data_IF_621302744552
#
_entry.id   IF_621302744552
#
_cell.length_a   1.000
_cell.length_b   1.000
_cell.length_c   1.000
_cell.angle_alpha   90.00
_cell.angle_beta   90.00
_cell.angle_gamma   90.00
#
_symmetry.space_group_name_H-M   'P 1'
#
loop_
_entity.id
_entity.type
_entity.pdbx_description
1 polymer ?
#
# COMPACT_ATOMS: atom_id res chain seq x y z
N UNK A 1 28.67 8.76 -23.34
CA UNK A 1 28.30 10.30 -22.52
C UNK A 1 27.41 9.69 -21.17
N UNK A 2 27.55 10.88 -19.70
CA UNK A 2 26.18 10.88 -18.77
C UNK A 2 24.73 10.69 -19.47
N UNK A 3 24.47 9.97 -19.18
CA UNK A 3 22.53 10.05 -19.97
C UNK A 3 21.97 11.17 -19.47
N UNK A 4 22.44 12.29 -18.45
CA UNK A 4 22.19 13.68 -18.60
C UNK A 4 22.66 14.49 -19.64
N UNK A 5 23.65 14.19 -20.08
CA UNK A 5 24.21 15.18 -20.60
C UNK A 5 23.45 14.77 -22.22
N UNK A 6 22.96 13.67 -22.42
CA UNK A 6 22.59 13.22 -23.73
C UNK A 6 20.90 13.70 -23.49
N UNK A 7 20.34 13.25 -22.69
CA UNK A 7 19.25 13.87 -22.68
C UNK A 7 18.93 15.54 -22.98
N UNK A 8 19.72 16.53 -21.95
CA UNK A 8 20.08 17.41 -22.18
C UNK A 8 20.10 17.81 -24.13
N UNK A 9 20.79 17.34 -24.30
CA UNK A 9 21.05 18.09 -26.02
C UNK A 9 20.18 16.88 -27.01
N UNK A 10 19.50 15.91 -26.75
CA UNK A 10 18.27 15.37 -27.36
C UNK A 10 17.06 15.22 -27.31
N UNK A 11 16.57 15.73 -25.85
CA UNK A 11 15.56 15.46 -25.57
C UNK A 11 14.97 14.26 -25.00
N UNK A 12 16.07 12.71 -25.33
CA UNK A 12 15.89 11.50 -25.47
C UNK A 12 16.91 10.74 -25.02
N UNK A 13 16.39 9.71 -24.20
CA UNK A 13 17.45 8.87 -24.01
C UNK A 13 17.43 7.58 -24.39
N UNK A 14 17.66 6.83 -25.19
CA UNK A 14 17.89 5.72 -25.96
C UNK A 14 17.89 4.22 -25.22
N UNK A 15 18.36 4.24 -24.48
CA UNK A 15 18.47 3.25 -23.27
C UNK A 15 16.90 3.70 -22.62
N UNK A 16 15.98 4.79 -22.02
CA UNK A 16 14.62 4.61 -21.66
C UNK A 16 13.52 4.15 -23.12
N UNK A 17 14.01 4.49 -24.34
CA UNK A 17 12.92 4.14 -25.15
C UNK A 17 13.47 2.52 -25.64
N UNK A 18 14.28 2.36 -25.30
CA UNK A 18 14.93 0.52 -25.31
C UNK A 18 13.83 -0.56 -24.43
N UNK A 19 13.57 0.42 -22.77
CA UNK A 19 12.65 -0.24 -21.62
C UNK A 19 11.60 0.04 -22.16
N UNK A 20 11.02 0.85 -22.88
CA UNK A 20 9.49 1.06 -23.19
C UNK A 20 9.04 0.50 -24.00
N UNK A 21 10.11 0.00 -25.15
CA UNK A 21 10.00 -0.92 -26.05
C UNK A 21 10.07 -3.20 -26.09
N UNK A 22 10.38 -2.76 -25.00
CA UNK A 22 11.07 -4.48 -24.00
C UNK A 22 9.57 -5.26 -24.07
N UNK A 23 9.71 -6.47 -24.90
CA UNK A 23 7.92 -6.99 -24.47
C UNK A 23 7.90 -7.62 -23.24
N UNK A 24 9.39 -8.00 -23.21
CA UNK A 24 9.33 -9.12 -21.49
C UNK A 24 9.13 -7.83 -20.36
N UNK A 25 9.66 -6.39 -20.77
CA UNK A 25 9.15 -5.50 -19.45
C UNK A 25 8.33 -5.65 -19.55
N UNK A 26 7.36 -5.11 -20.57
CA UNK A 26 5.88 -4.96 -20.90
C UNK A 26 5.41 -6.08 -19.81
N UNK A 27 5.81 -7.02 -20.68
CA UNK A 27 4.86 -8.29 -19.59
C UNK A 27 5.07 -8.36 -18.52
N UNK A 28 6.46 -8.04 -17.69
CA UNK A 28 6.72 -8.32 -16.34
C UNK A 28 6.04 -7.02 -15.60
N UNK A 29 5.86 -6.04 -16.24
CA UNK A 29 4.95 -4.63 -15.66
C UNK A 29 3.81 -5.15 -15.72
N UNK A 30 3.61 -5.47 -17.08
CA UNK A 30 1.88 -6.32 -16.53
C UNK A 30 1.72 -6.69 -15.63
N UNK A 31 2.16 -7.86 -15.12
CA UNK A 31 2.44 -8.91 -14.02
C UNK A 31 2.48 -8.22 -12.53
N UNK A 32 3.45 -7.65 -12.65
CA UNK A 32 3.58 -6.79 -11.50
C UNK A 32 2.55 -5.71 -11.18
N UNK A 33 1.74 -5.31 -11.58
CA UNK A 33 0.84 -4.67 -11.48
C UNK A 33 -0.30 -5.17 -10.83
N UNK A 34 -0.51 -6.52 -10.55
CA UNK A 34 -1.76 -7.45 -10.22
C UNK A 34 -0.68 -7.45 -9.07
N UNK A 35 -2.28 -6.90 -8.02
CA UNK A 35 -2.33 -6.89 -6.10
C UNK A 35 -1.95 -8.41 -5.73
N UNK A 36 -0.58 -8.97 -5.34
CA UNK A 36 -0.35 -9.79 -4.70
C UNK A 36 0.98 -10.64 -5.60
N UNK A 37 1.24 -9.89 -6.29
CA UNK A 37 2.38 -10.50 -7.67
C UNK A 37 3.67 -9.41 -6.97
N UNK A 38 4.78 -10.24 -6.53
CA UNK A 38 5.87 -9.55 -6.48
C UNK A 38 7.05 -9.45 -8.00
N UNK A 39 8.33 -8.79 -7.61
CA UNK A 39 8.85 -8.80 -8.50
C UNK A 39 9.90 -10.31 -8.87
N UNK A 40 9.72 -11.38 -8.28
CA UNK A 40 9.63 -12.86 -7.78
C UNK A 40 8.62 -13.49 -8.92
N UNK A 41 7.48 -13.15 -8.26
CA UNK A 41 6.10 -14.12 -8.42
C UNK A 41 6.07 -13.48 -10.26
N UNK A 42 6.35 -12.19 -10.94
CA UNK A 42 5.80 -11.67 -12.30
C UNK A 42 7.15 -12.63 -12.77
N UNK A 43 8.22 -12.95 -12.39
CA UNK A 43 9.14 -13.58 -13.24
C UNK A 43 8.79 -15.04 -13.41
N UNK A 44 7.86 -15.65 -12.39
CA UNK A 44 7.70 -16.95 -12.21
C UNK A 44 6.70 -17.65 -13.38
N UNK A 45 5.54 -16.33 -13.09
CA UNK A 45 4.34 -16.31 -14.43
C UNK A 45 4.65 -16.40 -15.75
N UNK A 46 6.35 -15.09 -16.15
CA UNK A 46 6.73 -15.15 -17.24
C UNK A 46 7.56 -16.85 -18.06
N UNK A 47 7.74 -16.64 -16.76
CA UNK A 47 8.71 -18.38 -17.37
C UNK A 47 7.89 -19.32 -16.98
N UNK A 48 6.62 -19.60 -16.31
CA UNK A 48 6.04 -20.71 -16.07
C UNK A 48 5.65 -21.74 -17.54
N UNK A 49 5.46 -21.24 -18.85
CA UNK A 49 5.61 -22.12 -20.36
C UNK A 49 7.14 -22.81 -20.74
N UNK A 50 8.12 -22.74 -19.90
CA UNK A 50 9.25 -23.26 -20.13
C UNK A 50 9.33 -24.94 -19.82
N UNK A 51 8.35 -25.28 -18.36
CA UNK A 51 7.97 -26.43 -18.03
C UNK A 51 7.03 -27.15 -18.65
N UNK A 52 5.98 -26.70 -19.57
CA UNK A 52 4.85 -27.67 -20.07
C UNK A 52 5.57 -28.75 -21.14
N UNK A 53 5.94 -29.54 -21.09
CA UNK A 53 6.24 -30.49 -22.11
C UNK A 53 4.92 -31.29 -22.15
N UNK A 54 3.85 -31.48 -22.82
CA UNK A 54 3.18 -32.19 -22.78
C UNK A 54 3.41 -33.48 -23.08
N UNK A 55 3.77 -34.71 -22.44
CA UNK A 55 4.46 -35.81 -23.08
C UNK A 55 3.08 -36.41 -24.03
N UNK A 56 3.53 -35.69 -25.43
CA UNK A 56 2.55 -35.80 -26.75
C UNK A 56 2.77 -37.42 -27.02
N UNK A 57 1.97 -38.13 -27.11
CA UNK A 57 2.12 -39.67 -27.31
C UNK A 57 2.68 -39.35 -28.81
N UNK A 58 3.46 -40.57 -29.20
CA UNK A 58 4.72 -40.62 -30.30
C UNK A 58 3.16 -40.38 -31.60
N UNK A 59 3.61 -39.50 -32.62
CA UNK A 59 3.14 -39.35 -33.81
C UNK A 59 1.77 -37.74 -34.15
N UNK A 60 2.54 -37.11 -33.68
CA UNK A 60 1.47 -36.08 -34.95
C UNK A 60 2.87 -35.01 -35.22
N UNK A 61 4.03 -35.27 -35.98
CA UNK A 61 4.56 -34.26 -36.71
C UNK A 61 3.89 -33.61 -37.80
N UNK A 62 3.72 -32.17 -37.98
CA UNK A 62 4.08 -31.48 -39.12
C UNK A 62 3.03 -30.29 -39.11
N UNK A 63 1.94 -29.60 -37.95
CA UNK A 63 0.86 -28.95 -37.82
C UNK A 63 1.47 -28.18 -36.72
N UNK A 64 1.76 -27.93 -35.44
CA UNK A 64 1.86 -27.34 -34.65
C UNK A 64 3.26 -26.70 -33.65
N UNK A 65 4.23 -26.53 -34.69
CA UNK A 65 5.18 -25.93 -34.10
C UNK A 65 5.29 -24.55 -33.66
N UNK A 66 4.10 -23.96 -33.45
CA UNK A 66 3.87 -22.73 -33.20
C UNK A 66 2.88 -22.71 -31.60
N UNK A 67 3.44 -23.57 -30.54
CA UNK A 67 2.41 -23.41 -28.91
C UNK A 67 3.72 -23.07 -28.52
N UNK A 68 4.04 -21.35 -28.33
CA UNK A 68 4.76 -20.81 -27.50
C UNK A 68 5.28 -21.71 -26.11
N UNK A 69 6.50 -22.16 -26.65
CA UNK A 69 7.19 -22.14 -25.16
C UNK A 69 7.85 -21.08 -24.37
N UNK A 70 6.73 -20.28 -24.47
CA UNK A 70 7.07 -19.22 -23.67
C UNK A 70 5.71 -18.81 -22.94
N UNK A 71 6.55 -18.43 -21.45
CA UNK A 71 5.78 -18.73 -20.73
C UNK A 71 3.92 -17.50 -20.45
N UNK A 72 3.60 -17.41 -19.42
CA UNK A 72 2.72 -16.40 -19.47
C UNK A 72 2.58 -15.56 -20.19
N UNK A 73 2.19 -14.62 -20.87
CA UNK A 73 2.13 -13.37 -21.61
C UNK A 73 1.17 -11.98 -21.14
N UNK A 74 0.22 -12.39 -20.71
CA UNK A 74 -0.98 -12.05 -20.94
C UNK A 74 -2.11 -12.44 -19.26
N UNK A 75 -2.79 -11.60 -18.88
CA UNK A 75 -3.71 -12.20 -18.22
C UNK A 75 -4.87 -12.80 -18.50
N UNK A 76 -5.27 -13.02 -19.76
CA UNK A 76 -5.79 -14.45 -20.23
C UNK A 76 -5.06 -15.93 -19.98
N UNK A 77 -4.08 -15.78 -20.47
CA UNK A 77 -2.73 -16.84 -20.09
C UNK A 77 -2.77 -17.23 -18.13
N UNK A 78 -2.79 -16.22 -17.22
CA UNK A 78 -3.00 -16.29 -16.19
C UNK A 78 -4.42 -16.73 -15.95
N UNK A 79 -5.59 -16.60 -16.15
CA UNK A 79 -6.97 -17.13 -16.27
C UNK A 79 -6.63 -18.51 -16.65
N UNK A 80 -6.19 -18.63 -18.12
CA UNK A 80 -6.95 -19.81 -18.53
C UNK A 80 -5.90 -21.10 -17.86
N UNK A 81 -4.71 -20.61 -17.50
CA UNK A 81 -3.82 -21.98 -17.39
C UNK A 81 -2.89 -21.77 -15.80
N UNK A 82 -3.69 -20.82 -15.43
CA UNK A 82 -3.02 -20.14 -14.05
C UNK A 82 -3.77 -20.13 -13.01
N UNK A 83 -4.96 -20.27 -12.86
CA UNK A 83 -5.90 -19.62 -12.04
C UNK A 83 -6.17 -20.56 -10.63
N UNK A 84 -6.02 -21.94 -10.65
CA UNK A 84 -5.79 -22.27 -9.29
C UNK A 84 -4.61 -22.60 -9.03
N UNK A 85 -3.46 -21.99 -9.34
CA UNK A 85 -2.30 -22.10 -8.66
C UNK A 85 -1.95 -20.76 -7.98
N UNK A 86 -2.92 -19.77 -8.00
CA UNK A 86 -2.91 -18.32 -7.76
C UNK A 86 -3.45 -18.63 -6.37
N UNK A 87 -2.68 -17.48 -5.35
CA UNK A 87 -3.34 -17.62 -4.18
C UNK A 87 -4.33 -16.61 -4.04
N UNK A 88 -5.94 -16.82 -3.34
CA UNK A 88 -6.90 -15.97 -2.89
C UNK A 88 -6.51 -14.68 -3.40
N UNK A 89 -5.45 -13.79 -2.60
CA UNK A 89 -5.36 -12.48 -2.85
C UNK A 89 -5.18 -12.15 -4.37
N UNK A 90 -3.92 -13.15 -4.89
CA UNK A 90 -3.53 -13.08 -6.50
C UNK A 90 -5.23 -13.04 -6.95
N UNK A 91 -5.49 -14.24 -7.41
CA UNK A 91 -6.94 -14.13 -7.81
C UNK A 91 -7.98 -12.82 -7.59
N UNK A 92 -7.89 -11.85 -6.49
CA UNK A 92 -8.41 -10.81 -6.24
C UNK A 92 -7.66 -10.11 -7.36
N UNK A 93 -6.84 -9.60 -7.04
CA UNK A 93 -6.02 -9.26 -8.13
C UNK A 93 -5.65 -8.87 -9.79
N UNK A 94 -6.01 -10.02 -10.29
CA UNK A 94 -6.35 -10.79 -11.31
C UNK A 94 -7.57 -10.49 -12.09
N UNK A 95 -8.43 -10.64 -10.74
CA UNK A 95 -10.26 -10.47 -10.84
C UNK A 95 -10.64 -8.61 -11.20
N UNK A 96 -9.70 -8.07 -10.85
CA UNK A 96 -10.51 -6.54 -10.56
C UNK A 96 -8.96 -5.92 -11.10
N UNK A 97 -8.19 -6.44 -11.57
CA UNK A 97 -6.78 -5.76 -12.21
C UNK A 97 -6.83 -4.11 -12.62
N UNK A 98 -7.93 -4.03 -14.17
CA UNK A 98 -8.62 -2.91 -14.93
C UNK A 98 -9.16 -1.32 -13.74
N UNK A 99 -10.30 -2.46 -12.54
CA UNK A 99 -11.09 -1.73 -11.64
C UNK A 99 -9.45 -0.78 -10.80
N UNK A 100 -9.11 -1.50 -10.13
CA UNK A 100 -7.98 -1.56 -9.26
C UNK A 100 -6.67 -0.11 -9.99
N UNK A 101 -6.79 -0.31 -11.72
CA UNK A 101 -5.69 0.44 -12.29
C UNK A 101 -6.21 2.10 -12.17
N UNK A 102 -7.62 2.37 -12.49
CA UNK A 102 -8.30 3.30 -12.22
C UNK A 102 -7.88 4.28 -11.31
N UNK A 103 -7.44 5.82 -11.80
CA UNK A 103 -7.08 6.54 -10.94
C UNK A 103 -8.42 7.11 -9.96
N UNK A 104 -8.26 7.24 -8.72
CA UNK A 104 -9.44 7.79 -7.61
C UNK A 104 -9.40 9.53 -7.59
N UNK A 105 -10.17 9.82 -8.07
CA UNK A 105 -10.28 12.10 -7.70
C UNK A 105 -10.22 11.84 -6.52
N UNK A 106 -9.70 13.12 -5.68
CA UNK A 106 -9.93 13.66 -4.64
C UNK A 106 -10.97 13.68 -3.56
N UNK A 107 -12.46 14.02 -4.39
CA UNK A 107 -13.96 13.79 -4.06
C UNK A 107 -13.76 12.72 -3.68
N UNK A 108 -13.69 11.38 -4.03
CA UNK A 108 -13.90 10.09 -4.32
C UNK A 108 -13.13 9.78 -2.90
N UNK A 109 -12.14 9.99 -2.84
CA UNK A 109 -10.75 9.75 -1.38
C UNK A 109 -11.70 10.09 -0.56
N UNK A 110 -12.22 11.53 -0.65
CA UNK A 110 -12.48 12.21 0.70
C UNK A 110 -13.81 11.51 1.02
N UNK A 111 -14.98 11.14 0.25
CA UNK A 111 -16.27 10.21 0.45
C UNK A 111 -15.89 9.06 1.32
N UNK A 112 -15.02 8.35 0.90
CA UNK A 112 -14.59 6.91 1.02
C UNK A 112 -13.87 7.03 3.00
N UNK A 113 -13.00 8.42 2.90
CA UNK A 113 -12.23 8.80 4.26
C UNK A 113 -13.46 9.04 5.33
N UNK A 114 -14.51 9.85 4.57
CA UNK A 114 -15.56 10.11 5.74
C UNK A 114 -16.45 9.15 6.00
N UNK A 115 -16.45 8.31 5.17
CA UNK A 115 -17.48 6.93 5.50
C UNK A 115 -16.74 6.19 6.32
N UNK A 116 -15.39 5.65 6.33
CA UNK A 116 -14.53 5.03 7.18
C UNK A 116 -14.70 5.87 8.62
N UNK A 117 -14.34 7.17 8.79
CA UNK A 117 -14.18 8.00 9.87
C UNK A 117 -15.81 7.70 10.87
N UNK A 118 -17.10 7.94 9.49
CA UNK A 118 -17.95 7.58 10.49
C UNK A 118 -18.62 6.69 11.46
N UNK A 119 -18.01 5.44 10.48
CA UNK A 119 -18.30 3.90 11.21
C UNK A 119 -17.29 3.75 12.37
N UNK A 120 -16.52 4.34 12.76
CA UNK A 120 -15.41 4.65 13.16
C UNK A 120 -16.20 5.39 14.41
N UNK A 121 -16.27 6.96 14.43
CA UNK A 121 -17.29 7.16 15.52
C UNK A 121 -18.66 7.05 15.96
N UNK A 122 -19.21 5.96 15.02
CA UNK A 122 -20.52 5.59 15.42
C UNK A 122 -20.40 4.56 16.55
N UNK A 123 -19.06 4.12 16.74
CA UNK A 123 -18.38 3.55 17.92
C UNK A 123 -18.02 4.39 19.46
N UNK A 124 -17.25 4.66 18.57
CA UNK A 124 -16.81 6.03 19.49
C UNK A 124 -16.39 7.36 18.68
N UNK A 125 -17.19 8.25 19.15
CA UNK A 125 -16.57 9.74 18.78
C UNK A 125 -15.23 10.31 19.21
N UNK A 126 -14.84 9.91 20.03
CA UNK A 126 -13.48 10.20 20.06
C UNK A 126 -12.04 9.56 18.98
N UNK A 127 -12.72 8.78 18.04
CA UNK A 127 -12.14 8.98 17.08
C UNK A 127 -11.81 9.73 15.91
N UNK A 128 -10.47 9.73 15.49
CA UNK A 128 -9.61 10.68 14.47
C UNK A 128 -8.94 9.91 13.46
N UNK A 129 -9.08 11.06 12.49
CA UNK A 129 -8.01 10.50 11.21
C UNK A 129 -7.53 11.32 10.47
N UNK A 130 -6.49 10.71 9.14
CA UNK A 130 -5.93 12.15 8.53
C UNK A 130 -5.79 10.64 7.37
N UNK A 131 -6.15 11.83 6.27
CA UNK A 131 -5.99 11.00 4.71
C UNK A 131 -4.71 11.35 4.52
N UNK A 132 -3.36 10.16 4.49
CA UNK A 132 -2.18 10.23 4.18
C UNK A 132 -1.92 9.95 2.86
N UNK A 133 -0.83 9.23 2.49
CA UNK A 133 -0.70 8.63 0.80
C UNK A 133 -0.33 9.51 -0.22
N UNK A 134 -0.71 9.57 -1.43
CA UNK A 134 -0.79 10.34 -2.68
C UNK A 134 -1.31 11.86 -2.16
N UNK A 135 -2.62 11.20 -1.80
CA UNK A 135 -3.44 12.41 -1.54
C UNK A 135 -3.29 13.46 -0.73
N UNK A 136 -2.22 13.34 0.79
CA UNK A 136 -1.68 13.96 1.64
C UNK A 136 -0.23 14.75 0.97
N UNK A 137 0.23 14.04 0.15
CA UNK A 137 1.40 14.81 -0.89
C UNK A 137 0.71 15.57 -1.98
N UNK A 138 -0.59 15.89 -1.99
CA UNK A 138 -0.97 16.53 -2.92
C UNK A 138 -1.54 16.31 -4.50
N UNK A 139 -1.36 14.82 -4.83
CA UNK A 139 -1.73 14.44 -6.15
C UNK A 139 -3.20 14.93 -6.51
N UNK A 140 -3.61 14.87 -6.91
CA UNK A 140 -4.62 15.67 -7.99
C UNK A 140 -5.74 14.16 -8.46
N UNK A 141 -4.89 12.98 -8.52
CA UNK A 141 -5.57 11.75 -8.74
C UNK A 141 -4.77 10.61 -8.15
N UNK A 142 -5.26 9.79 -7.21
CA UNK A 142 -4.88 9.07 -6.04
C UNK A 142 -5.04 7.32 -7.07
N UNK A 143 -3.86 6.55 -6.67
CA UNK A 143 -3.86 5.17 -6.95
C UNK A 143 -4.45 4.38 -5.94
N UNK A 144 -5.19 4.61 -4.58
CA UNK A 144 -5.73 4.16 -3.50
C UNK A 144 -6.19 5.13 -2.19
N UNK A 145 -6.91 5.06 -1.22
CA UNK A 145 -7.32 5.75 -0.30
C UNK A 145 -6.38 4.95 0.81
N UNK A 146 -5.56 5.82 1.14
CA UNK A 146 -4.52 5.72 2.92
C UNK A 146 -4.76 6.27 3.92
N UNK A 147 -5.71 5.54 5.20
CA UNK A 147 -6.16 6.44 6.14
C UNK A 147 -5.68 6.30 7.36
N UNK A 148 -4.94 7.23 8.22
CA UNK A 148 -4.30 6.34 9.28
C UNK A 148 -5.43 7.49 10.50
N UNK A 149 -6.09 6.16 11.55
CA UNK A 149 -6.95 6.57 12.15
C UNK A 149 -6.51 5.90 13.58
N UNK A 150 -7.09 6.84 14.67
CA UNK A 150 -6.67 6.77 15.96
C UNK A 150 -7.77 7.55 16.91
N UNK A 151 -7.40 6.51 18.25
CA UNK A 151 -8.13 7.25 19.23
C UNK A 151 -7.14 7.91 20.31
N UNK A 152 -7.67 9.21 21.19
CA UNK A 152 -6.63 9.23 22.70
C UNK A 152 -6.41 8.46 23.27
N UNK A 153 -8.00 7.64 23.32
CA UNK A 153 -7.77 6.28 24.82
C UNK A 153 -7.16 5.53 23.80
N UNK A 154 -5.88 4.76 24.43
CA UNK A 154 -5.39 3.86 23.51
C UNK A 154 -5.98 2.61 23.44
N UNK A 155 -6.77 2.63 24.22
CA UNK A 155 -7.84 1.15 24.51
C UNK A 155 -8.61 1.35 23.76
N UNK A 156 -8.98 1.93 22.99
CA UNK A 156 -10.21 2.37 22.19
C UNK A 156 -9.65 1.69 20.43
N UNK A 157 -8.18 1.73 20.27
CA UNK A 157 -7.63 1.22 19.13
C UNK A 157 -7.03 0.26 19.13
N UNK A 158 -7.05 -0.85 20.34
CA UNK A 158 -6.86 -1.71 20.70
C UNK A 158 -7.65 -2.84 19.82
N UNK A 159 -7.14 -3.84 18.80
CA UNK A 159 -8.14 -4.93 18.21
C UNK A 159 -9.02 -4.36 17.50
N UNK A 160 -8.91 -3.09 17.17
CA UNK A 160 -10.20 -1.88 16.88
C UNK A 160 -10.58 -2.26 14.92
N UNK A 161 -9.59 -2.71 14.15
CA UNK A 161 -9.28 -2.77 12.90
C UNK A 161 -9.90 -4.12 12.42
N UNK A 162 -10.43 -5.07 13.08
CA UNK A 162 -11.00 -5.93 12.63
C UNK A 162 -12.83 -5.87 12.69
N UNK A 163 -12.77 -5.04 13.73
CA UNK A 163 -14.11 -4.88 14.53
C UNK A 163 -14.57 -3.55 13.16
N UNK A 164 -13.69 -2.73 12.88
CA UNK A 164 -14.48 -2.03 12.02
C UNK A 164 -14.25 -2.62 10.11
N UNK A 165 -13.61 -3.19 10.25
CA UNK A 165 -13.56 -3.84 8.39
C UNK A 165 -14.92 -4.59 8.95
N UNK A 166 -15.51 -5.16 9.71
CA UNK A 166 -16.63 -6.19 10.26
C UNK A 166 -17.92 -5.41 9.63
N UNK A 167 -17.63 -4.14 10.33
CA UNK A 167 -18.60 -2.96 10.44
C UNK A 167 -18.83 -2.53 8.71
N UNK A 168 -17.81 -2.28 8.29
CA UNK A 168 -18.20 -1.86 6.99
C UNK A 168 -18.43 -2.91 5.80
N UNK A 169 -18.11 -4.23 5.87
CA UNK A 169 -18.15 -5.15 5.32
C UNK A 169 -19.91 -5.57 5.58
N UNK A 170 -20.50 -5.35 6.56
CA UNK A 170 -21.91 -5.44 6.94
C UNK A 170 -22.79 -4.06 5.85
N UNK A 171 -22.17 -3.19 6.10
CA UNK A 171 -22.88 -2.03 5.69
C UNK A 171 -21.98 -1.87 3.78
N UNK A 172 -21.62 -3.16 3.31
CA UNK A 172 -21.15 -3.13 1.96
C UNK A 172 -20.65 -2.15 1.26
N UNK A 173 -19.63 -2.04 1.78
CA UNK A 173 -18.58 -1.25 1.59
C UNK A 173 -17.11 -2.44 1.21
N UNK A 174 -17.01 -3.28 1.92
CA UNK A 174 -16.18 -3.70 1.58
C UNK A 174 -16.36 -5.14 1.26
N UNK A 175 -15.82 -5.52 -0.63
CA UNK A 175 -16.29 -6.26 -1.08
C UNK A 175 -15.30 -7.84 -0.73
N UNK A 176 -14.10 -7.33 -0.38
CA UNK A 176 -12.74 -8.13 -0.23
C UNK A 176 -11.80 -7.51 0.73
N UNK A 177 -11.46 -8.64 1.67
CA UNK A 177 -10.13 -8.25 2.35
C UNK A 177 -8.89 -8.98 1.84
N UNK A 178 -8.12 -7.73 1.37
CA UNK A 178 -6.53 -8.13 0.94
C UNK A 178 -5.37 -8.71 1.98
N UNK A 179 -5.45 -8.16 2.92
CA UNK A 179 -4.65 -8.61 3.93
C UNK A 179 -5.31 -8.04 5.41
N UNK A 180 -4.84 -8.34 6.87
CA UNK A 180 -6.14 -7.68 7.49
C UNK A 180 -4.54 -8.25 8.90
N UNK A 181 -4.29 -7.14 9.96
CA UNK A 181 -3.18 -7.67 10.74
C UNK A 181 -3.44 -7.12 11.60
N UNK A 182 -3.57 -7.61 12.68
CA UNK A 182 -3.14 -6.85 14.48
C UNK A 182 -1.79 -7.08 14.90
N UNK A 183 -0.72 -7.32 14.79
CA UNK A 183 0.49 -7.15 15.08
C UNK A 183 0.40 -6.34 16.05
N UNK A 184 0.17 -4.88 16.16
CA UNK A 184 0.35 -4.00 16.88
C UNK A 184 -0.25 -4.12 18.63
N UNK A 185 -1.81 -4.78 17.67
CA UNK A 185 -2.57 -5.12 19.12
C UNK A 185 -2.07 -6.50 20.14
N UNK A 186 -1.35 -7.22 19.04
CA UNK A 186 -0.95 -8.70 19.52
C UNK A 186 0.61 -8.20 20.43
N UNK A 187 1.11 -7.22 20.16
CA UNK A 187 2.10 -7.03 21.10
C UNK A 187 1.89 -5.90 21.90
N UNK A 188 0.55 -5.81 22.31
CA UNK A 188 -0.02 -4.02 23.13
C UNK A 188 0.14 -3.05 23.17
N UNK A 189 -0.31 -2.79 21.68
CA UNK A 189 0.92 -1.73 21.02
C UNK A 189 1.74 -0.71 21.35
N UNK A 190 2.60 -1.60 21.87
CA UNK A 190 4.14 -1.37 22.00
C UNK A 190 5.21 -1.02 20.38
N UNK A 191 6.13 -0.26 20.42
CA UNK A 191 6.41 -0.09 19.52
C UNK A 191 7.40 -1.41 18.92
N UNK A 192 7.50 -2.19 17.91
CA UNK A 192 8.26 -3.28 17.63
C UNK A 192 9.66 -3.66 18.48
N UNK A 193 9.26 -4.39 19.31
CA UNK A 193 11.06 -4.55 19.94
C UNK A 193 12.57 -4.61 18.76
N UNK A 194 13.36 -4.14 19.01
CA UNK A 194 14.86 -4.39 18.38
C UNK A 194 15.63 -5.99 18.35
N UNK A 195 15.53 -6.50 18.14
CA UNK A 195 16.47 -8.06 18.76
C UNK A 195 17.85 -7.59 18.69
N UNK A 196 18.49 -6.96 18.23
CA UNK A 196 19.97 -6.89 17.62
C UNK A 196 19.86 -7.40 16.43
N UNK A 197 20.89 -7.04 15.62
CA UNK A 197 21.08 -7.36 14.14
C UNK A 197 20.99 -9.02 13.76
N UNK A 198 20.29 -9.63 14.79
CA UNK A 198 20.68 -11.13 14.39
C UNK A 198 19.22 -11.73 14.15
N UNK A 199 17.99 -10.77 13.59
CA UNK A 199 16.76 -11.82 12.94
C UNK A 199 17.34 -11.24 11.45
N UNK A 200 16.49 -11.91 10.70
CA UNK A 200 16.23 -11.45 9.18
C UNK A 200 16.03 -10.92 9.53
N UNK A 201 15.77 -9.61 8.04
CA UNK A 201 14.42 -8.72 7.99
C UNK A 201 13.21 -9.26 7.68
N UNK A 202 12.11 -8.73 8.85
CA UNK A 202 11.11 -8.72 9.01
C UNK A 202 10.39 -8.41 7.77
N UNK A 203 9.43 -9.29 6.71
CA UNK A 203 9.19 -8.74 5.85
C UNK A 203 7.64 -8.12 6.33
N UNK A 204 8.18 -6.52 5.68
CA UNK A 204 7.21 -5.64 5.88
C UNK A 204 7.07 -3.91 6.04
N UNK A 205 6.70 -3.00 5.78
CA UNK A 205 7.38 -1.89 5.79
C UNK A 205 6.90 -0.87 7.23
N UNK A 206 5.60 -1.89 7.75
CA UNK A 206 5.77 -1.90 9.20
C UNK A 206 5.13 -3.11 10.21
N UNK A 207 4.41 -2.28 11.23
CA UNK A 207 3.98 -3.75 11.42
C UNK A 207 2.23 -2.77 12.96
N UNK A 208 2.04 -1.80 12.73
CA UNK A 208 1.03 -1.60 12.34
C UNK A 208 -0.43 -2.21 12.48
N UNK A 209 -1.67 -2.28 13.29
CA UNK A 209 -2.91 -2.78 12.51
C UNK A 209 -3.39 -2.43 11.35
N UNK A 210 -3.51 -3.00 10.72
CA UNK A 210 -4.00 -2.56 9.17
C UNK A 210 -4.91 -3.35 8.47
N UNK A 211 -5.81 -2.93 7.94
CA UNK A 211 -6.48 -3.52 6.98
C UNK A 211 -6.61 -3.18 5.51
N UNK A 212 -5.74 -4.01 4.62
CA UNK A 212 -6.07 -3.89 2.37
C UNK A 212 -7.49 -4.18 1.92
N UNK A 213 -7.80 -3.10 1.61
CA UNK A 213 -9.19 -3.70 1.42
C UNK A 213 -9.54 -2.97 -0.04
N UNK A 214 -10.70 -4.23 -0.92
CA UNK A 214 -11.44 -3.90 -2.05
C UNK A 214 -12.52 -3.16 -1.55
N UNK A 215 -12.36 -1.92 -2.05
CA UNK A 215 -14.20 -0.88 -1.95
C UNK A 215 -14.70 -0.66 -3.11
N UNK A 216 -16.53 -1.25 -2.29
CA UNK A 216 -17.36 -0.95 -3.57
C UNK A 216 -18.21 -0.09 -2.65
N UNK A 217 -18.53 1.36 -3.48
CA UNK A 217 -19.78 2.03 -2.82
C UNK A 217 -21.12 1.11 -2.94
N UNK A 218 -21.70 0.83 -2.16
CA UNK A 218 -23.25 0.50 -2.16
C UNK A 218 -23.99 1.50 -3.86
N UNK A 219 -24.80 0.71 -4.62
CA UNK A 219 -25.36 0.89 -5.27
C UNK A 219 -26.87 1.92 -4.16
N UNK A 220 -26.78 3.06 -4.53
CA UNK A 220 -28.48 3.97 -4.32
C UNK A 220 -29.39 3.42 -4.27
N UNK A 221 -30.16 3.14 -4.09
CA UNK A 221 -31.99 2.78 -4.87
C UNK A 221 -32.22 4.03 -6.32
N UNK A 222 -31.86 5.17 -5.71
CA UNK A 222 -32.03 6.07 -6.83
C UNK A 222 -31.24 6.34 -8.18
N UNK A 223 -29.82 5.52 -8.35
CA UNK A 223 -29.12 5.09 -9.36
C UNK A 223 -29.87 4.31 -10.38
N UNK A 224 -30.76 3.59 -9.83
CA UNK A 224 -31.48 2.09 -10.57
C UNK A 224 -32.07 3.19 -11.46
N UNK A 225 -33.05 4.32 -11.14
CA UNK A 225 -33.92 5.06 -12.06
C UNK A 225 -33.29 5.66 -13.08
N UNK A 226 -32.24 5.81 -13.31
CA UNK A 226 -31.57 6.81 -14.21
C UNK A 226 -30.36 6.18 -15.11
N UNK A 227 -31.03 5.24 -15.25
CA UNK A 227 -30.13 4.54 -16.63
C UNK A 227 -28.69 4.59 -17.03
N UNK A 228 -27.84 4.97 -15.88
CA UNK A 228 -26.28 4.98 -16.57
C UNK A 228 -26.10 3.51 -16.55
N UNK A 229 -26.55 2.87 -17.53
CA UNK A 229 -25.82 1.70 -18.17
C UNK A 229 -24.72 2.59 -19.30
N UNK A 230 -24.29 3.19 -18.98
CA UNK A 230 -23.12 3.88 -19.41
C UNK A 230 -21.69 3.61 -19.24
N UNK A 231 -21.21 2.86 -19.38
CA UNK A 231 -19.39 2.30 -19.70
C UNK A 231 -18.50 3.40 -18.66
N UNK A 232 -19.24 3.24 -17.41
CA UNK A 232 -18.48 4.50 -15.87
C UNK A 232 -19.34 3.77 -14.44
N UNK A 233 -18.92 2.48 -14.46
CA UNK A 233 -19.27 1.99 -13.13
C UNK A 233 -19.30 2.03 -11.75
N UNK A 234 -19.56 1.06 -11.15
CA UNK A 234 -19.25 1.61 -9.64
C UNK A 234 -17.87 1.06 -9.25
N UNK A 235 -16.38 1.43 -9.65
CA UNK A 235 -15.54 0.22 -9.59
C UNK A 235 -14.88 -0.05 -8.15
N UNK A 236 -14.32 -0.99 -8.27
CA UNK A 236 -13.74 -1.47 -6.74
C UNK A 236 -12.19 -0.60 -6.45
N UNK A 237 -12.05 -0.03 -5.54
CA UNK A 237 -11.56 0.78 -4.87
C UNK A 237 -10.48 0.41 -4.04
N UNK A 238 -8.98 0.25 -4.34
CA UNK A 238 -8.18 -0.41 -2.95
C UNK A 238 -8.39 0.91 -1.95
N UNK A 239 -8.32 0.62 -0.93
CA UNK A 239 -8.33 1.26 0.75
C UNK A 239 -7.41 0.80 1.70
N UNK A 240 -6.13 1.27 2.13
CA UNK A 240 -5.93 1.00 3.23
C UNK A 240 -5.83 1.25 4.33
N UNK A 241 -6.41 0.95 5.46
CA UNK A 241 -6.86 1.54 6.73
C UNK A 241 -5.88 1.02 8.00
N UNK A 242 -4.71 2.36 8.21
CA UNK A 242 -3.73 1.93 9.32
C UNK A 242 -4.54 2.30 10.92
N UNK A 243 -4.31 1.92 11.69
CA UNK A 243 -4.85 1.90 13.33
C UNK A 243 -3.46 2.49 13.82
N UNK A 244 -2.91 3.41 14.85
CA UNK A 244 -2.12 3.42 15.70
C UNK A 244 -2.68 3.63 16.98
N UNK A 245 -1.86 3.37 17.90
CA UNK A 245 -2.37 4.50 19.50
C UNK A 245 -1.75 5.58 18.98
N UNK A 246 -2.60 6.39 20.03
CA UNK A 246 -1.83 7.72 19.94
C UNK A 246 -0.30 8.38 19.81
N UNK A 247 0.38 7.32 21.03
CA UNK A 247 1.35 7.96 21.70
C UNK A 247 2.67 7.95 20.50
N UNK A 248 1.93 6.90 19.33
CA UNK A 248 2.89 6.79 18.07
C UNK A 248 2.34 6.92 16.43
N UNK A 249 1.10 7.84 16.48
CA UNK A 249 0.40 8.32 15.92
C UNK A 249 1.26 9.26 14.75
N UNK A 250 2.04 9.78 15.11
CA UNK A 250 3.03 11.08 14.30
C UNK A 250 3.37 10.21 13.31
N UNK A 251 4.45 9.48 14.03
CA UNK A 251 5.23 8.38 13.53
C UNK A 251 4.63 7.58 12.22
N UNK A 252 3.04 7.42 12.26
CA UNK A 252 2.02 6.56 11.84
C UNK A 252 1.82 7.18 10.42
N UNK A 253 1.70 8.65 10.62
CA UNK A 253 1.17 9.70 10.03
C UNK A 253 2.39 10.66 9.00
N UNK A 254 3.54 10.09 9.88
CA UNK A 254 4.73 10.86 8.57
C UNK A 254 5.33 8.90 7.88
N UNK A 255 5.24 7.86 8.38
CA UNK A 255 5.58 6.82 7.50
C UNK A 255 4.43 6.73 6.20
N UNK A 256 3.36 6.65 6.92
CA UNK A 256 2.58 6.64 5.70
C UNK A 256 1.52 7.59 4.84
N UNK A 257 2.32 8.81 4.72
CA UNK A 257 2.52 10.19 3.96
C UNK A 257 3.26 10.16 3.31
N UNK A 258 4.35 9.50 2.79
CA UNK A 258 5.65 8.99 2.51
C UNK A 258 6.33 10.70 2.12
N UNK A 259 7.03 10.41 0.27
CA UNK A 259 7.06 9.43 -0.62
C UNK A 259 8.10 8.52 -0.02
N UNK A 260 8.50 7.45 -1.01
CA UNK A 260 9.58 5.97 -0.84
C UNK A 260 10.63 6.71 -0.54
N UNK A 261 11.38 7.65 -1.38
CA UNK A 261 12.47 7.84 -1.11
C UNK A 261 12.58 9.32 -0.07
N UNK A 262 11.37 9.64 0.75
CA UNK A 262 11.77 10.48 1.32
C UNK A 262 11.91 9.64 2.81
N UNK A 263 10.89 8.62 2.84
CA UNK A 263 10.87 7.59 3.82
C UNK A 263 12.40 6.97 4.29
N UNK A 264 12.69 6.60 2.93
CA UNK A 264 14.22 5.63 2.45
C UNK A 264 15.49 6.70 3.41
N UNK A 265 15.12 7.98 3.02
CA UNK A 265 16.57 8.76 3.29
C UNK A 265 16.05 9.18 4.94
N UNK A 266 15.24 9.70 5.35
CA UNK A 266 14.38 9.72 7.00
C UNK A 266 14.46 8.32 7.52
N UNK A 267 14.79 7.32 7.17
CA UNK A 267 15.31 6.15 8.10
C UNK A 267 16.80 6.00 7.91
N UNK A 268 17.23 6.22 7.12
CA UNK A 268 18.68 6.58 6.69
C UNK A 268 19.20 7.70 7.62
N UNK A 269 18.98 8.54 7.73
CA UNK A 269 19.40 9.94 8.79
C UNK A 269 18.97 9.38 9.88
N UNK A 270 17.90 9.24 10.44
CA UNK A 270 17.66 8.23 12.05
C UNK A 270 18.78 6.96 12.39
N UNK A 271 19.01 6.00 11.15
CA UNK A 271 20.23 5.16 11.17
C UNK A 271 21.58 6.10 11.70
N UNK A 272 22.22 7.19 10.62
CA UNK A 272 23.31 7.23 10.55
C UNK A 272 23.88 8.39 11.79
N UNK A 273 22.48 9.59 11.91
CA UNK A 273 22.61 10.97 12.76
C UNK A 273 22.05 10.72 14.16
N UNK A 274 21.06 9.56 13.96
CA UNK A 274 20.93 9.86 15.48
C UNK A 274 20.71 8.28 16.08
N UNK A 275 21.30 7.20 15.47
CA UNK A 275 21.20 6.06 15.96
C UNK A 275 20.19 5.33 16.60
N UNK A 276 18.89 5.99 15.86
CA UNK A 276 18.11 5.31 16.27
C UNK A 276 16.80 4.61 15.16
N UNK A 277 16.36 3.87 15.52
CA UNK A 277 15.36 3.19 13.84
C UNK A 277 14.29 3.87 14.19
N UNK A 278 13.79 4.51 12.99
CA UNK A 278 12.41 4.97 13.18
C UNK A 278 11.56 3.60 12.24
N UNK A 279 10.28 3.29 11.90
CA UNK A 279 9.41 3.16 11.04
C UNK A 279 7.99 3.89 11.78
N UNK A 280 6.96 3.36 11.24
CA UNK A 280 5.63 3.94 11.40
C UNK A 280 4.57 3.58 12.72
N UNK A 281 5.44 2.47 13.42
CA UNK A 281 5.22 1.79 14.72
C UNK A 281 5.68 2.56 15.89
N UNK A 282 6.47 3.59 15.61
CA UNK A 282 7.62 4.27 16.34
C UNK A 282 9.11 4.56 16.24
N UNK A 283 9.50 5.02 17.21
CA UNK A 283 11.36 5.41 16.98
C UNK A 283 11.91 4.45 18.12
N UNK A 284 13.13 4.07 18.14
CA UNK A 284 13.88 3.39 18.98
C UNK A 284 15.35 3.54 19.68
N UNK A 285 15.75 3.18 20.15
CA UNK A 285 17.50 3.32 20.23
C UNK A 285 17.84 2.07 19.83
N UNK A 286 18.72 2.34 18.90
CA UNK A 286 19.40 0.97 18.24
C UNK A 286 20.76 0.56 19.49
N UNK A 287 21.10 1.32 20.39
CA UNK A 287 21.96 0.96 21.36
C UNK A 287 21.00 -0.14 22.31
N UNK A 288 19.65 -0.22 23.25
CA UNK A 288 19.39 -1.37 23.60
C UNK A 288 17.82 -1.45 23.25
N UNK A 289 17.46 -0.85 22.37
CA UNK A 289 16.40 -1.12 21.77
C UNK A 289 15.00 -0.43 22.31
N UNK A 290 15.27 -0.02 23.37
CA UNK A 290 14.29 0.81 23.85
C UNK A 290 13.02 2.04 23.38
N UNK A 291 12.00 1.96 23.03
CA UNK A 291 11.28 3.01 22.77
C UNK A 291 11.55 4.08 23.03
N UNK A 292 11.69 5.20 22.56
CA UNK A 292 11.80 6.89 22.40
C UNK A 292 10.17 7.65 22.16
N UNK A 293 9.46 8.11 23.21
CA UNK A 293 8.84 8.66 23.36
C UNK A 293 9.38 9.80 22.82
N UNK A 294 8.94 10.30 21.24
CA UNK A 294 9.42 11.50 20.94
C UNK A 294 8.16 13.00 20.46
N UNK A 295 7.10 11.91 20.54
CA UNK A 295 5.74 12.89 20.36
C UNK A 295 4.92 13.49 21.68
N UNK A 296 4.88 12.67 22.75
CA UNK A 296 4.56 12.48 24.35
C UNK A 296 5.40 13.50 24.98
N UNK A 297 6.60 13.26 25.42
CA UNK A 297 7.52 13.99 26.12
C UNK A 297 7.26 14.67 27.18
N UNK A 298 7.97 15.73 27.94
CA UNK A 298 6.90 16.64 28.20
C UNK A 298 5.91 17.41 28.47
N UNK A 299 5.23 17.02 27.00
CA UNK A 299 4.28 17.77 26.44
C UNK A 299 3.32 17.11 26.56
N UNK A 300 3.26 15.99 26.93
CA UNK A 300 2.05 15.11 26.96
C UNK A 300 1.14 14.87 25.77
N UNK A 301 -0.20 14.36 25.17
CA UNK A 301 -0.36 14.09 24.48
C UNK A 301 -0.48 15.00 23.10
N UNK A 302 -0.06 15.05 21.96
CA UNK A 302 -0.29 16.09 20.90
C UNK A 302 -1.63 16.40 21.00
N UNK A 303 -2.25 17.74 20.67
CA UNK A 303 -3.55 18.06 20.64
C UNK A 303 -4.67 17.56 19.33
N UNK A 304 -3.88 16.85 17.86
CA UNK A 304 -3.63 16.68 16.60
C UNK A 304 -2.56 15.84 16.24
N UNK A 305 -3.22 15.42 15.11
CA UNK A 305 -2.33 14.08 14.48
C UNK A 305 -1.20 15.30 13.96
N UNK A 306 -1.28 16.10 13.37
CA UNK A 306 -0.53 17.15 12.61
C UNK A 306 0.59 17.41 13.15
N UNK A 307 0.26 18.01 14.26
CA UNK A 307 0.99 18.11 15.83
C UNK A 307 1.84 16.94 16.30
N UNK A 308 1.50 16.43 16.61
CA UNK A 308 2.18 14.60 16.47
C UNK A 308 2.94 14.66 15.58
N UNK A 309 2.81 14.64 14.57
CA UNK A 309 4.06 14.66 12.80
C UNK A 309 4.98 15.47 13.32
N UNK A 310 4.52 17.07 13.70
CA UNK A 310 5.66 17.86 14.20
C UNK A 310 6.77 17.67 14.76
N UNK A 311 5.95 17.11 15.96
CA UNK A 311 7.05 16.70 17.05
C UNK A 311 7.85 15.60 16.66
N UNK A 312 7.69 14.85 16.07
CA UNK A 312 8.57 13.98 15.52
C UNK A 312 10.03 14.19 14.45
N UNK A 313 9.64 15.18 13.90
CA UNK A 313 10.77 15.92 12.88
C UNK A 313 11.30 16.80 14.07
N UNK A 314 10.82 17.68 15.33
CA UNK A 314 10.90 18.35 16.17
C UNK A 314 12.48 17.69 17.36
N UNK A 315 11.61 16.51 17.73
CA UNK A 315 12.46 15.56 18.32
C UNK A 315 13.83 14.80 17.69
N UNK A 316 14.11 14.67 16.10
CA UNK A 316 14.77 14.60 14.97
C UNK A 316 15.41 15.25 15.06
N UNK A 317 15.97 16.45 15.40
CA UNK A 317 16.34 18.06 15.01
C UNK A 317 15.81 18.24 13.79
N UNK A 318 15.07 17.65 13.09
CA UNK A 318 14.83 18.43 11.97
C UNK A 318 14.12 19.34 11.72
N UNK A 319 14.03 20.34 10.62
CA UNK A 319 12.81 21.17 10.30
C UNK A 319 11.41 20.19 9.93
N UNK A 320 10.34 20.74 10.12
CA UNK A 320 9.37 20.19 9.57
C UNK A 320 9.17 20.47 7.95
N UNK A 321 8.91 19.21 7.42
CA UNK A 321 8.66 19.53 5.83
C UNK A 321 6.92 19.34 5.22
N UNK A 322 6.82 20.37 5.12
CA UNK A 322 5.25 20.23 4.60
C UNK A 322 5.06 18.58 3.64
N UNK A 323 3.80 18.02 4.03
CA UNK A 323 3.59 16.85 3.18
C UNK A 323 4.42 17.19 1.53
N UNK A 324 3.24 18.05 0.85
CA UNK A 324 3.51 17.84 -0.33
C UNK A 324 4.91 18.72 -1.20
N UNK A 325 5.64 18.71 -0.08
CA UNK A 325 7.23 19.17 -0.37
C UNK A 325 8.39 17.62 -0.49
N UNK A 326 7.12 16.52 0.08
CA UNK A 326 7.88 15.05 0.24
C UNK A 326 8.13 14.19 -1.21
N UNK A 327 7.50 14.94 -2.04
CA UNK A 327 7.38 14.44 -3.15
C UNK A 327 8.50 13.98 -4.36
N UNK A 328 8.84 12.95 -4.00
CA UNK A 328 9.89 12.07 -4.63
C UNK A 328 9.60 11.28 -5.61
N UNK A 329 9.45 12.23 -7.10
CA UNK A 329 9.56 11.28 -8.43
C UNK A 329 10.00 10.01 -8.65
#
# INVERSE_FOLDING_TARGET
MSGVLTFRDTGKLEEADEIDTDPRLSTLAQFYDIWGVGDVTAREFYNKGSDYSPALPFQCTTILTNISLQGWRDLDDIVEYGWDTLTRVQQIGVKFYDDLRLKIPRAEVESIANTILNHAQDVDSGFRMVIVGGYRRGQSTCGDVDVVLSHPDETCTQYFIGRLVLLLEKSGFVSHTLSLTTRNSDRGQEPLQWKGGMTRASVGFDTLDKAMLVWRTPESEDMDRHGAHGLGGNPHRRVDIIVSPWKTVGCAVLGWTGGTTFERDLRRYCKLEKSVKFDSSGIRSRIDGSWIDIEGQELGKAPDMETAEKRVFEGLGLKWIRPEERCTR
#
